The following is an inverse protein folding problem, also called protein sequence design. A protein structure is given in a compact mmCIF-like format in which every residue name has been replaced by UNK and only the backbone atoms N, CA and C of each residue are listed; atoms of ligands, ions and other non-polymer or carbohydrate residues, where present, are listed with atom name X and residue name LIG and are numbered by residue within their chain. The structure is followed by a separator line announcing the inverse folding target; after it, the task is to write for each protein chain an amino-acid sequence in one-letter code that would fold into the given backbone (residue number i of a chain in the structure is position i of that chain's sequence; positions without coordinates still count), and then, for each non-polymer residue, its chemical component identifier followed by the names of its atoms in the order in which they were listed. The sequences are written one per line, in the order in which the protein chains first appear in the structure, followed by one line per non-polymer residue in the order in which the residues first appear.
data_IF_698119993451
#
_entry.id   IF_698119993451
#
_cell.length_a   1.000
_cell.length_b   1.000
_cell.length_c   1.000
_cell.angle_alpha   90.00
_cell.angle_beta   90.00
_cell.angle_gamma   90.00
#
_symmetry.space_group_name_H-M   'P 1'
#
loop_
_entity.id
_entity.type
_entity.pdbx_description
1 polymer ?
#
# COMPACT_ATOMS: atom_id res chain seq x y z
N UNK A 1 -36.40 24.87 -23.71
CA UNK A 1 -35.43 24.99 -22.68
C UNK A 1 -35.86 23.66 -22.03
N UNK A 2 -36.31 23.07 -21.70
CA UNK A 2 -36.70 21.66 -20.67
C UNK A 2 -35.88 20.61 -21.35
N UNK A 3 -36.07 20.40 -22.70
CA UNK A 3 -36.68 19.31 -23.71
C UNK A 3 -34.22 19.31 -23.90
N UNK A 4 -33.82 20.56 -24.06
CA UNK A 4 -32.75 20.71 -24.54
C UNK A 4 -31.69 20.52 -22.69
N UNK A 5 -32.36 20.59 -21.49
CA UNK A 5 -31.58 20.14 -20.57
C UNK A 5 -32.02 18.65 -20.21
N UNK A 6 -32.80 18.24 -20.62
CA UNK A 6 -32.83 16.73 -20.55
C UNK A 6 -32.02 15.88 -21.67
N UNK A 7 -31.66 16.56 -22.70
CA UNK A 7 -30.49 15.90 -23.97
C UNK A 7 -29.37 16.26 -23.54
N UNK A 8 -28.94 17.14 -22.97
CA UNK A 8 -27.70 17.33 -22.06
C UNK A 8 -27.25 16.25 -20.83
N UNK A 9 -28.78 16.28 -20.19
CA UNK A 9 -28.42 15.34 -19.06
C UNK A 9 -28.19 13.67 -19.46
N UNK A 10 -28.68 13.52 -20.65
CA UNK A 10 -28.63 12.31 -21.26
C UNK A 10 -27.37 12.30 -21.55
N UNK A 11 -26.89 13.22 -22.73
CA UNK A 11 -25.23 13.22 -23.29
C UNK A 11 -24.06 13.22 -21.81
N UNK A 12 -24.58 13.52 -20.74
CA UNK A 12 -23.46 13.22 -19.67
C UNK A 12 -23.50 11.60 -18.73
N UNK A 13 -24.81 11.34 -18.94
CA UNK A 13 -24.93 10.23 -18.31
C UNK A 13 -23.99 8.92 -19.67
N UNK A 14 -24.68 9.04 -20.50
CA UNK A 14 -23.44 8.10 -21.69
C UNK A 14 -22.42 8.65 -21.55
N UNK A 15 -21.64 9.62 -21.28
CA UNK A 15 -20.22 10.25 -21.61
C UNK A 15 -19.93 9.40 -19.95
N UNK A 16 -20.43 9.37 -19.18
CA UNK A 16 -20.13 8.95 -17.54
C UNK A 16 -20.20 7.31 -18.13
N UNK A 17 -20.81 6.89 -18.45
CA UNK A 17 -21.20 5.46 -18.59
C UNK A 17 -19.89 4.71 -19.68
N UNK A 18 -19.35 5.76 -20.82
CA UNK A 18 -18.59 5.38 -21.86
C UNK A 18 -16.86 5.41 -21.17
N UNK A 19 -17.02 6.60 -20.00
CA UNK A 19 -15.14 7.12 -19.79
C UNK A 19 -14.75 6.40 -18.26
N UNK A 20 -15.43 5.02 -18.03
CA UNK A 20 -15.20 4.62 -16.80
C UNK A 20 -13.76 2.95 -17.30
N UNK A 21 -13.42 3.27 -18.22
CA UNK A 21 -11.90 2.79 -18.42
C UNK A 21 -11.01 3.09 -19.29
N UNK A 22 -9.89 3.08 -18.68
CA UNK A 22 -8.82 3.89 -19.19
C UNK A 22 -8.01 5.46 -18.93
N UNK A 23 -7.94 5.28 -17.55
CA UNK A 23 -6.87 6.11 -16.73
C UNK A 23 -5.71 5.39 -16.10
N UNK A 24 -4.53 5.06 -16.74
CA UNK A 24 -3.08 4.53 -16.55
C UNK A 24 -2.60 5.97 -15.34
N UNK A 25 -3.24 5.95 -14.24
CA UNK A 25 -2.76 7.00 -13.55
C UNK A 25 -1.50 6.15 -12.35
N UNK A 26 -0.56 6.73 -12.34
CA UNK A 26 0.45 5.99 -11.53
C UNK A 26 0.14 6.00 -10.28
N UNK A 27 0.02 4.98 -9.75
CA UNK A 27 -0.15 3.81 -8.28
C UNK A 27 -0.36 5.14 -7.22
N UNK A 28 -0.80 6.38 -7.20
CA UNK A 28 -1.72 7.33 -6.16
C UNK A 28 -2.52 6.46 -4.70
N UNK A 29 -2.85 6.53 -4.50
CA UNK A 29 -2.93 5.68 -2.53
C UNK A 29 -3.82 5.33 -2.53
N UNK A 30 -4.97 5.90 -3.49
CA UNK A 30 -6.49 4.97 -3.09
C UNK A 30 -6.73 3.76 -4.24
N UNK A 31 -6.10 3.11 -4.62
CA UNK A 31 -6.23 2.06 -5.37
C UNK A 31 -5.40 0.81 -4.66
N UNK A 32 -5.99 -0.42 -4.54
CA UNK A 32 -5.64 -1.16 -3.56
C UNK A 32 -4.76 -2.35 -4.56
N UNK A 33 -5.13 -2.15 -5.85
CA UNK A 33 -4.18 -2.64 -7.03
C UNK A 33 -2.88 -3.16 -6.00
N UNK A 34 -1.80 -4.34 -5.73
CA UNK A 34 -0.71 -4.84 -5.49
C UNK A 34 0.39 -4.04 -5.52
N UNK A 35 0.96 -3.88 -4.66
CA UNK A 35 2.21 -3.07 -4.65
C UNK A 35 2.94 -3.91 -5.38
N UNK A 36 3.49 -3.52 -6.67
CA UNK A 36 4.22 -3.87 -7.64
C UNK A 36 5.97 -3.70 -6.64
N UNK A 37 6.32 -4.91 -6.15
CA UNK A 37 7.77 -4.90 -5.32
C UNK A 37 8.75 -4.70 -6.33
N UNK A 38 8.57 -5.35 -7.58
CA UNK A 38 9.90 -5.72 -8.08
C UNK A 38 9.55 -6.02 -9.67
N UNK A 39 10.64 -5.72 -10.68
CA UNK A 39 10.69 -5.82 -11.72
C UNK A 39 11.77 -6.36 -12.62
N UNK A 40 11.90 -7.64 -12.50
CA UNK A 40 13.44 -8.41 -13.41
C UNK A 40 13.56 -8.71 -14.68
N UNK A 41 14.19 -8.69 -15.37
CA UNK A 41 14.69 -9.03 -16.57
C UNK A 41 15.59 -10.76 -16.22
N UNK A 42 15.23 -11.79 -17.02
CA UNK A 42 15.59 -12.83 -16.86
C UNK A 42 15.80 -13.78 -18.35
N UNK A 43 16.87 -13.58 -18.38
CA UNK A 43 17.58 -14.36 -20.02
C UNK A 43 18.04 -15.69 -20.17
N UNK A 44 17.34 -16.67 -20.38
CA UNK A 44 18.09 -18.21 -20.25
C UNK A 44 18.13 -18.83 -21.67
N UNK A 45 18.73 -20.07 -21.86
CA UNK A 45 19.12 -20.55 -23.16
C UNK A 45 17.90 -21.90 -22.95
N UNK A 46 17.90 -21.79 -24.68
CA UNK A 46 16.88 -22.59 -25.25
C UNK A 46 17.05 -23.97 -24.46
N UNK A 47 16.37 -24.55 -23.40
CA UNK A 47 16.46 -25.96 -23.07
C UNK A 47 16.92 -26.09 -21.52
N UNK A 48 17.48 -24.60 -21.36
CA UNK A 48 17.85 -24.59 -20.03
C UNK A 48 16.86 -24.59 -19.11
N UNK A 49 16.84 -24.74 -17.70
CA UNK A 49 15.36 -24.23 -16.54
C UNK A 49 15.73 -22.30 -16.29
N UNK A 50 15.03 -21.64 -16.24
CA UNK A 50 15.05 -20.47 -15.37
C UNK A 50 13.88 -20.97 -13.98
N UNK A 51 14.53 -19.80 -13.27
CA UNK A 51 13.88 -19.99 -11.97
C UNK A 51 13.56 -18.20 -11.40
N UNK A 52 12.37 -18.14 -11.41
CA UNK A 52 11.36 -16.93 -11.27
C UNK A 52 11.35 -16.57 -9.77
N UNK A 53 11.90 -15.67 -8.58
CA UNK A 53 12.30 -15.73 -7.50
C UNK A 53 11.38 -15.15 -6.62
N UNK A 54 10.22 -15.98 -6.00
CA UNK A 54 8.87 -15.14 -5.83
C UNK A 54 9.32 -15.26 -3.82
N UNK A 55 9.83 -14.45 -3.25
CA UNK A 55 9.89 -14.76 -2.17
C UNK A 55 9.19 -13.47 -0.97
N UNK A 56 8.17 -13.91 -0.13
CA UNK A 56 7.83 -12.99 0.96
C UNK A 56 7.81 -13.76 1.85
N UNK A 57 8.36 -13.15 3.22
CA UNK A 57 8.45 -13.58 4.53
C UNK A 57 7.12 -12.83 5.26
N UNK A 58 6.07 -12.45 4.84
CA UNK A 58 4.81 -11.73 5.36
C UNK A 58 3.99 -13.11 4.96
N UNK A 59 4.36 -13.99 3.72
CA UNK A 59 3.24 -15.19 3.32
C UNK A 59 3.69 -16.34 4.26
N UNK A 60 5.15 -16.18 4.85
CA UNK A 60 4.84 -17.17 5.89
C UNK A 60 4.04 -17.82 6.32
N UNK A 61 3.04 -19.03 6.34
CA UNK A 61 2.21 -19.23 7.07
C UNK A 61 2.69 -20.20 8.23
N UNK A 62 2.50 -19.86 9.30
CA UNK A 62 3.56 -21.14 10.47
C UNK A 62 1.92 -21.63 11.23
N UNK A 63 1.68 -22.95 11.55
CA UNK A 63 0.99 -23.27 11.75
C UNK A 63 1.20 -23.20 13.76
N UNK A 64 0.81 -21.99 14.14
CA UNK A 64 1.20 -21.91 15.34
C UNK A 64 -0.57 -22.46 16.42
N UNK A 65 -0.12 -22.99 17.47
CA UNK A 65 -1.50 -23.74 18.33
C UNK A 65 -1.60 -22.44 19.35
N UNK A 66 -0.58 -21.22 19.29
CA UNK A 66 -1.01 -20.11 20.20
C UNK A 66 -1.93 -19.41 20.04
N UNK A 67 -3.13 -20.00 19.71
CA UNK A 67 -4.81 -19.90 19.87
C UNK A 67 -5.01 -18.08 20.26
N UNK A 68 -4.41 -17.69 19.05
CA UNK A 68 -4.50 -16.49 18.65
C UNK A 68 -3.55 -14.74 19.27
N UNK A 69 -2.42 -16.18 20.16
CA UNK A 69 -1.36 -14.91 21.20
C UNK A 69 -0.73 -13.90 20.34
N UNK A 70 -1.23 -14.16 18.77
CA UNK A 70 -0.81 -12.86 18.08
C UNK A 70 -0.93 -11.49 18.02
N UNK A 71 -1.93 -11.66 18.80
CA UNK A 71 -2.52 -10.24 18.77
C UNK A 71 -2.55 -9.65 20.14
N UNK A 72 -1.84 -8.31 20.61
CA UNK A 72 -1.46 -8.36 21.78
C UNK A 72 -1.56 -5.93 21.77
N UNK A 73 -2.42 -6.02 22.94
CA UNK A 73 -2.45 -4.69 23.25
C UNK A 73 -1.57 -4.40 24.59
N UNK A 74 -0.74 -3.43 24.70
CA UNK A 74 -0.42 -2.47 26.00
C UNK A 74 -0.55 -1.25 26.32
N UNK A 75 -0.10 -0.57 27.66
CA UNK A 75 -0.26 0.69 27.68
C UNK A 75 0.81 0.83 27.94
N UNK A 76 1.52 1.78 27.67
CA UNK A 76 2.69 2.22 28.21
C UNK A 76 2.46 3.67 28.53
N UNK A 77 3.27 4.51 29.55
CA UNK A 77 3.27 5.73 30.41
C UNK A 77 4.53 6.35 29.97
N UNK A 78 4.91 7.58 29.61
CA UNK A 78 5.74 8.50 29.87
C UNK A 78 5.75 9.08 30.69
N UNK A 79 5.83 9.20 31.82
CA UNK A 79 5.97 10.25 33.34
C UNK A 79 6.82 11.02 32.95
N UNK A 80 6.47 12.32 33.53
CA UNK A 80 6.74 13.87 33.22
C UNK A 80 7.27 13.87 34.89
N UNK A 81 6.46 13.27 35.71
CA UNK A 81 6.44 13.80 37.04
C UNK A 81 7.42 13.50 37.70
N UNK A 82 8.03 12.49 37.67
CA UNK A 82 9.36 11.88 38.70
C UNK A 82 10.71 12.82 38.09
N UNK A 83 10.75 13.23 36.53
CA UNK A 83 12.07 13.73 36.50
C UNK A 83 12.79 12.81 35.73
N UNK A 84 12.81 11.20 35.84
CA UNK A 84 13.45 10.54 35.52
C UNK A 84 12.81 9.93 33.86
N UNK A 85 11.98 10.83 33.23
CA UNK A 85 12.06 10.38 31.92
C UNK A 85 11.82 9.00 31.40
N UNK A 86 11.89 8.16 31.96
CA UNK A 86 11.21 7.00 31.57
C UNK A 86 9.89 6.49 31.44
N UNK A 87 9.59 5.34 30.25
CA UNK A 87 8.64 4.92 29.44
C UNK A 87 8.63 3.66 30.42
N UNK A 88 7.15 3.63 31.15
CA UNK A 88 6.93 2.40 32.49
C UNK A 88 5.68 1.55 31.29
N UNK A 89 5.83 0.22 31.64
CA UNK A 89 4.28 -0.42 30.86
C UNK A 89 3.73 -0.64 32.07
N UNK A 90 2.55 -0.11 31.67
CA UNK A 90 1.19 -0.23 32.56
C UNK A 90 0.81 -1.59 33.08
N UNK A 91 0.44 -1.99 31.84
CA UNK A 91 -0.21 -3.79 31.58
C UNK A 91 -0.64 -3.97 30.08
N UNK A 92 -0.51 -4.98 30.19
CA UNK A 92 -1.19 -5.72 28.48
C UNK A 92 -2.25 -7.10 28.54
N UNK A 93 -2.26 -7.01 27.71
CA UNK A 93 -3.18 -8.02 27.29
C UNK A 93 -3.58 -8.87 25.98
N UNK A 94 -3.15 -9.87 25.90
CA UNK A 94 -3.30 -10.98 24.36
C UNK A 94 -5.20 -11.54 24.54
N UNK A 95 -5.45 -11.72 23.11
CA UNK A 95 -6.74 -11.47 22.79
C UNK A 95 -7.09 -13.07 23.31
N UNK A 96 -6.43 -13.80 23.60
CA UNK A 96 -6.53 -15.14 24.52
C UNK A 96 -6.54 -15.29 25.48
N UNK A 97 -6.42 -14.17 26.46
CA UNK A 97 -5.25 -13.66 27.79
C UNK A 97 -6.16 -12.53 28.60
N UNK A 98 -5.92 -12.92 29.65
CA UNK A 98 -6.12 -11.97 30.04
C UNK A 98 -5.31 -10.74 30.82
N UNK A 99 -5.65 -9.59 31.16
CA UNK A 99 -4.97 -8.51 31.37
C UNK A 99 -3.90 -8.99 32.47
N UNK A 100 -2.62 -8.37 32.07
CA UNK A 100 -1.43 -8.28 33.23
C UNK A 100 -1.09 -6.76 33.40
N UNK A 101 -0.86 -6.54 34.28
CA UNK A 101 -0.59 -5.04 35.26
C UNK A 101 1.04 -5.04 35.97
N UNK A 102 1.47 -4.43 35.63
CA UNK A 102 3.11 -4.64 36.24
C UNK A 102 3.78 -4.02 37.13
N UNK A 103 2.56 -3.19 37.64
CA UNK A 103 2.88 -2.35 38.76
C UNK A 103 1.76 -2.51 39.91
N UNK A 104 1.73 -3.07 41.39
CA UNK A 104 1.05 -3.03 42.25
C UNK A 104 0.18 -1.67 42.89
N UNK A 105 0.91 -0.83 41.97
CA UNK A 105 0.01 0.82 42.43
C UNK A 105 -1.20 0.84 41.30
N UNK A 106 -0.77 0.43 40.22
CA UNK A 106 -2.02 0.35 39.37
C UNK A 106 -3.10 -1.40 39.34
N UNK A 107 -2.40 -1.94 40.71
CA UNK A 107 -2.96 -3.00 40.71
C UNK A 107 -5.23 -2.94 41.13
N UNK A 108 -5.45 -3.06 40.12
CA UNK A 108 -7.38 -3.06 40.52
C UNK A 108 -7.73 -1.22 39.89
N UNK A 109 -6.65 0.03 39.94
CA UNK A 109 -6.67 0.70 39.98
C UNK A 109 -6.65 0.91 38.15
N UNK A 110 -6.65 0.41 37.75
CA UNK A 110 -6.58 0.42 36.05
C UNK A 110 -6.97 -1.14 35.02
N UNK A 111 -8.01 -1.03 34.54
CA UNK A 111 -8.94 -2.11 33.23
C UNK A 111 -9.17 -1.52 32.11
N UNK A 112 -8.66 -2.42 31.60
CA UNK A 112 -9.10 -2.80 29.97
C UNK A 112 -10.43 -3.56 29.94
N UNK A 113 -11.33 -3.52 29.03
CA UNK A 113 -12.51 -4.31 28.59
C UNK A 113 -11.86 -5.63 28.41
N UNK A 114 -12.57 -6.80 28.77
CA UNK A 114 -11.81 -8.33 28.91
C UNK A 114 -12.67 -8.53 26.99
N UNK A 115 -13.51 -8.13 26.82
CA UNK A 115 -14.25 -8.06 25.47
C UNK A 115 -13.18 -7.24 24.44
N UNK A 116 -12.25 -6.90 24.67
CA UNK A 116 -11.28 -5.51 23.80
C UNK A 116 -10.84 -5.89 22.62
N UNK A 117 -10.59 -7.31 22.05
CA UNK A 117 -10.35 -7.56 21.09
C UNK A 117 -11.54 -8.40 20.41
N UNK A 118 -13.16 -8.46 20.75
CA UNK A 118 -14.01 -8.21 20.32
C UNK A 118 -15.13 -7.62 19.68
N UNK A 119 -14.60 -6.10 20.47
CA UNK A 119 -15.42 -5.20 20.47
C UNK A 119 -14.82 -3.95 19.94
N UNK A 120 -13.35 -4.03 19.82
CA UNK A 120 -12.05 -3.41 18.97
C UNK A 120 -12.24 -2.00 19.95
N UNK A 121 -12.22 -2.28 20.76
CA UNK A 121 -12.36 -1.01 22.28
C UNK A 121 -11.40 -1.53 23.06
N UNK A 122 -9.89 -1.26 23.29
CA UNK A 122 -8.65 -0.88 23.61
C UNK A 122 -8.79 0.08 24.98
N UNK A 123 -9.53 0.57 25.19
CA UNK A 123 -9.45 2.01 25.95
C UNK A 123 -8.90 1.49 27.37
N UNK A 124 -8.42 2.29 28.25
CA UNK A 124 -7.37 2.00 29.74
C UNK A 124 -8.89 3.24 30.70
N UNK A 125 -9.52 1.99 31.21
CA UNK A 125 -9.72 3.05 32.68
C UNK A 125 -9.18 3.09 33.58
N UNK A 126 -8.37 4.49 34.57
CA UNK A 126 -7.89 4.51 35.30
C UNK A 126 -9.06 5.21 36.63
N UNK A 127 -8.70 4.43 37.73
CA UNK A 127 -9.49 5.00 38.91
C UNK A 127 -8.30 5.58 39.94
N UNK A 128 -9.30 6.60 40.71
CA UNK A 128 -9.12 7.84 41.41
C UNK A 128 -7.38 8.46 40.86
N UNK A 129 -7.38 9.19 39.85
CA UNK A 129 -6.22 9.71 39.19
C UNK A 129 -5.72 10.65 40.50
N UNK A 130 -4.46 10.71 40.45
CA UNK A 130 -3.47 11.21 41.45
C UNK A 130 -2.50 12.44 39.97
N UNK A 131 -1.98 13.00 41.09
CA UNK A 131 -0.60 14.09 40.19
C UNK A 131 -0.20 13.45 39.64
N UNK A 132 0.57 12.47 40.19
CA UNK A 132 1.68 11.44 39.97
C UNK A 132 1.05 10.95 38.65
N UNK A 133 0.20 10.49 37.86
CA UNK A 133 -0.60 9.83 36.90
C UNK A 133 -0.45 10.35 35.50
N UNK A 134 -0.06 11.77 35.91
CA UNK A 134 -0.06 12.94 34.62
C UNK A 134 1.45 12.59 33.89
N UNK A 135 1.27 12.42 32.62
CA UNK A 135 1.67 11.93 31.39
C UNK A 135 1.84 11.61 30.00
N UNK A 136 2.12 10.86 29.58
CA UNK A 136 1.59 11.17 27.56
C UNK A 136 2.01 9.58 28.20
N UNK A 137 0.38 8.63 27.40
CA UNK A 137 -0.26 7.44 27.70
C UNK A 137 -0.10 7.23 26.25
N UNK A 138 0.38 5.95 26.12
CA UNK A 138 0.70 5.18 24.26
C UNK A 138 -0.20 4.05 24.28
N UNK A 139 -1.57 3.92 24.20
CA UNK A 139 -1.85 2.55 23.45
C UNK A 139 -1.27 1.50 22.21
N UNK A 140 -0.86 1.02 22.29
CA UNK A 140 0.10 -0.11 21.48
C UNK A 140 -0.96 -1.07 21.03
N UNK A 141 -1.31 -1.35 19.83
CA UNK A 141 -1.90 -2.62 19.27
C UNK A 141 -0.84 -3.03 18.26
N UNK A 142 -0.16 -4.50 18.87
CA UNK A 142 0.70 -5.52 17.71
C UNK A 142 -0.44 -6.52 17.09
N UNK A 143 0.00 -6.61 15.97
CA UNK A 143 -0.23 -7.99 15.16
C UNK A 143 1.07 -8.59 14.76
N UNK A 144 1.70 -9.72 15.96
CA UNK A 144 2.67 -10.31 15.13
C UNK A 144 2.93 -11.25 13.95
N UNK A 145 2.20 -11.89 13.37
CA UNK A 145 1.93 -12.23 12.57
C UNK A 145 1.93 -11.80 11.35
N UNK A 146 0.77 -10.48 11.12
CA UNK A 146 0.85 -9.11 10.13
C UNK A 146 1.87 -8.55 10.05
N UNK A 147 2.54 -8.37 11.14
CA UNK A 147 3.71 -7.21 11.58
C UNK A 147 3.18 -5.91 11.17
N UNK A 148 1.74 -5.75 12.10
CA UNK A 148 1.18 -4.63 12.04
C UNK A 148 1.62 -4.05 13.33
N UNK A 149 1.31 -2.82 13.74
CA UNK A 149 1.68 -1.67 14.50
C UNK A 149 1.21 -0.82 14.66
N UNK A 150 0.41 -0.52 15.48
CA UNK A 150 -0.13 0.95 15.14
C UNK A 150 -0.56 1.31 16.97
N UNK A 151 -0.19 2.80 17.37
CA UNK A 151 0.30 3.55 18.43
C UNK A 151 -0.93 4.54 18.26
N UNK A 152 -1.26 4.81 19.65
CA UNK A 152 -2.46 6.47 19.47
C UNK A 152 -1.56 6.69 21.23
N UNK A 153 -1.47 8.08 20.64
CA UNK A 153 -0.96 8.85 22.31
C UNK A 153 -1.70 9.47 22.38
N UNK A 154 -2.30 9.57 23.81
CA UNK A 154 -3.10 10.84 24.34
C UNK A 154 -2.30 11.16 26.21
N UNK A 155 -2.35 12.41 25.80
CA UNK A 155 -1.94 13.25 27.24
C UNK A 155 -2.62 13.21 28.53
N UNK A 156 -2.19 12.71 29.21
CA UNK A 156 -3.39 13.02 30.48
C UNK A 156 -2.72 13.98 31.52
N UNK A 157 -3.38 15.25 31.98
CA UNK A 157 -3.27 16.29 32.61
C UNK A 157 -3.88 16.14 33.62
N UNK A 158 -3.73 16.56 35.24
CA UNK A 158 -4.52 16.62 36.11
C UNK A 158 -4.96 17.46 37.12
N UNK A 159 -6.20 18.41 37.64
CA UNK A 159 -6.10 19.50 37.84
C UNK A 159 -7.00 19.23 38.90
N UNK A 160 -6.67 20.34 39.68
CA UNK A 160 -7.88 19.93 40.88
C UNK A 160 -8.60 20.50 41.15
N UNK A 161 -9.03 21.76 40.27
CA UNK A 161 -10.21 22.45 39.76
C UNK A 161 -11.24 21.73 38.75
N UNK A 162 -12.59 21.76 39.46
CA UNK A 162 -13.83 21.32 38.12
C UNK A 162 -14.00 21.58 36.95
N UNK A 163 -13.97 22.83 37.08
CA UNK A 163 -14.48 24.02 36.22
C UNK A 163 -12.81 24.17 34.87
N UNK A 164 -11.68 23.25 35.47
CA UNK A 164 -10.50 23.15 34.37
C UNK A 164 -10.72 21.82 33.98
N UNK A 165 -11.46 21.13 34.21
CA UNK A 165 -11.39 19.54 33.12
C UNK A 165 -11.80 19.97 32.32
N UNK A 166 -11.31 19.15 31.48
CA UNK A 166 -11.98 19.44 30.03
C UNK A 166 -11.20 18.11 28.64
N UNK A 167 -11.89 18.08 27.63
CA UNK A 167 -10.81 16.84 26.66
C UNK A 167 -10.82 18.10 25.72
N UNK A 168 -9.93 17.86 24.92
CA UNK A 168 -9.60 18.48 23.65
C UNK A 168 -8.19 17.88 22.55
N UNK A 169 -8.52 18.04 21.26
CA UNK A 169 -7.33 17.73 20.53
C UNK A 169 -6.75 19.64 20.31
N UNK A 170 -5.14 18.46 20.64
CA UNK A 170 -3.92 19.90 20.41
C UNK A 170 -3.39 20.18 18.96
N UNK A 171 -3.77 19.05 18.09
CA UNK A 171 -3.48 18.87 16.46
C UNK A 171 -2.63 17.68 16.37
N UNK A 172 -2.37 16.71 17.52
CA UNK A 172 -1.49 15.62 17.46
C UNK A 172 -1.61 14.57 18.61
N UNK A 173 -2.60 14.97 19.79
CA UNK A 173 -2.81 13.63 20.38
C UNK A 173 -3.95 14.76 21.34
N UNK A 174 -5.50 13.52 21.67
CA UNK A 174 -6.21 14.08 22.87
C UNK A 174 -5.40 14.55 23.46
N UNK A 175 -6.20 15.42 24.63
CA UNK A 175 -5.50 15.64 25.22
C UNK A 175 -6.43 16.20 26.87
N UNK A 176 -6.89 15.07 27.83
CA UNK A 176 -7.33 15.02 28.96
C UNK A 176 -7.13 15.71 30.30
N UNK A 177 -7.81 16.52 30.92
CA UNK A 177 -7.51 17.69 31.50
C UNK A 177 -8.43 16.85 33.15
N UNK A 178 -8.12 15.75 33.80
CA UNK A 178 -8.92 14.91 34.86
C UNK A 178 -8.93 15.50 36.27
N UNK A 179 -10.12 15.31 37.01
CA UNK A 179 -10.07 16.12 38.18
C UNK A 179 -9.23 15.19 39.04
N UNK A 180 -8.65 15.45 39.85
CA UNK A 180 -7.63 14.55 40.87
C UNK A 180 -9.33 13.82 41.61
N UNK A 181 -8.69 12.43 42.14
CA UNK A 181 -9.53 11.83 42.19
C UNK A 181 -10.84 11.42 41.43
N UNK A 182 -10.77 11.59 40.33
CA UNK A 182 -11.74 11.03 39.29
C UNK A 182 -11.52 9.82 38.86
N UNK A 183 -12.75 9.35 38.33
CA UNK A 183 -11.87 7.98 37.23
C UNK A 183 -11.98 8.57 35.56
N UNK A 184 -10.72 8.16 35.21
CA UNK A 184 -11.04 8.51 33.63
C UNK A 184 -10.73 7.62 32.95
N UNK A 185 -11.29 7.82 31.28
CA UNK A 185 -10.81 6.36 30.63
C UNK A 185 -10.39 7.35 29.39
N UNK A 186 -9.02 6.66 28.83
CA UNK A 186 -7.98 7.40 27.74
C UNK A 186 -8.76 6.33 26.24
N UNK A 187 -9.50 7.15 25.47
CA UNK A 187 -9.60 6.09 24.96
C UNK A 187 -8.88 5.71 23.78
N UNK A 188 -9.12 3.84 23.23
CA UNK A 188 -8.01 3.60 21.94
C UNK A 188 -9.53 2.69 21.62
N UNK A 189 -9.65 2.62 20.07
CA UNK A 189 -10.36 1.85 19.45
C UNK A 189 -10.37 1.70 18.37
N UNK A 190 -10.21 0.98 17.84
CA UNK A 190 -9.76 0.30 16.51
C UNK A 190 -10.82 -1.06 16.00
N UNK A 191 -11.92 -0.60 15.36
CA UNK A 191 -12.68 -1.49 15.26
C UNK A 191 -12.27 -2.34 13.59
N UNK A 192 -11.54 -2.22 13.11
CA UNK A 192 -10.72 -3.03 11.90
C UNK A 192 -10.72 -4.84 12.26
N UNK A 193 -10.97 -5.27 11.63
CA UNK A 193 -11.91 -7.05 11.96
C UNK A 193 -10.56 -7.51 11.53
N UNK A 194 -9.00 -7.09 11.71
CA UNK A 194 -8.07 -7.78 11.74
C UNK A 194 -7.84 -7.85 13.42
N UNK A 195 -8.35 -6.52 13.62
CA UNK A 195 -7.69 -6.60 15.44
C UNK A 195 -9.13 -7.21 16.56
N UNK A 196 -10.48 -7.12 15.62
CA UNK A 196 -11.38 -7.82 16.40
C UNK A 196 -11.84 -9.20 16.15
N UNK A 197 -11.84 -10.00 14.60
CA UNK A 197 -12.30 -11.10 14.01
C UNK A 197 -11.34 -12.49 14.45
N UNK A 198 -11.54 -13.69 14.19
CA UNK A 198 -10.43 -14.76 14.35
C UNK A 198 -11.00 -15.49 13.06
N UNK A 199 -11.14 -14.89 11.86
CA UNK A 199 -11.70 -15.14 10.75
C UNK A 199 -10.50 -16.59 10.58
N UNK A 200 -11.01 -17.98 9.64
CA UNK A 200 -9.95 -18.88 9.56
C UNK A 200 -8.83 -18.14 8.72
N UNK A 201 -7.65 -18.04 9.44
CA UNK A 201 -6.16 -17.13 8.93
C UNK A 201 -6.32 -18.56 7.33
N UNK A 202 -6.52 -20.02 7.53
CA UNK A 202 -6.04 -20.79 6.19
C UNK A 202 -6.62 -20.61 4.88
N UNK A 203 -8.20 -20.08 4.80
CA UNK A 203 -8.49 -20.15 3.75
C UNK A 203 -8.36 -18.20 3.04
N UNK A 204 -7.25 -17.84 3.69
CA UNK A 204 -7.19 -16.47 3.08
C UNK A 204 -5.65 -16.42 2.59
N UNK A 205 -5.04 -17.16 2.49
CA UNK A 205 -3.64 -17.06 1.55
C UNK A 205 -3.93 -17.65 0.35
N UNK A 206 -3.23 -16.81 -0.65
CA UNK A 206 -3.35 -17.04 -2.22
C UNK A 206 -2.50 -16.43 -2.85
N UNK A 207 -1.48 -17.65 -3.16
CA UNK A 207 -0.62 -17.59 -4.18
C UNK A 207 -0.81 -17.69 -6.05
N UNK A 208 -0.55 -16.81 -6.92
CA UNK A 208 -0.80 -17.04 -8.08
C UNK A 208 0.10 -16.73 -8.90
N UNK A 209 0.44 -17.81 -10.14
CA UNK A 209 1.04 -16.81 -11.14
C UNK A 209 0.32 -17.05 -12.34
N UNK A 210 0.23 -16.12 -12.89
CA UNK A 210 0.21 -15.24 -14.28
C UNK A 210 1.16 -14.88 -15.18
N UNK A 211 0.63 -15.69 -16.73
CA UNK A 211 2.05 -15.59 -17.94
C UNK A 211 0.93 -14.33 -18.65
N UNK A 212 1.73 -12.81 -19.24
CA UNK A 212 1.32 -12.78 -20.54
C UNK A 212 2.48 -12.63 -21.63
N UNK A 213 2.11 -13.48 -23.02
CA UNK A 213 2.53 -13.79 -23.44
C UNK A 213 2.96 -12.32 -24.68
N UNK A 214 3.98 -12.01 -25.18
CA UNK A 214 4.61 -10.68 -25.91
C UNK A 214 2.92 -10.26 -26.92
N UNK A 215 2.66 -8.91 -26.49
CA UNK A 215 1.89 -7.73 -27.35
C UNK A 215 0.40 -8.71 -26.64
N UNK A 216 0.01 -9.18 -25.12
CA UNK A 216 -0.94 -9.89 -24.98
C UNK A 216 -1.07 -8.77 -23.84
N UNK A 217 -2.31 -8.09 -23.73
CA UNK A 217 -2.62 -7.27 -22.28
C UNK A 217 -2.92 -7.69 -20.94
N UNK A 218 -2.27 -7.28 -19.84
CA UNK A 218 -2.82 -7.56 -18.81
C UNK A 218 -3.88 -8.22 -18.62
N UNK A 219 -4.89 -8.00 -18.65
CA UNK A 219 -6.28 -8.34 -18.56
C UNK A 219 -6.38 -9.78 -19.35
N UNK A 220 -5.86 -9.78 -20.44
CA UNK A 220 -5.67 -11.29 -21.25
C UNK A 220 -4.78 -12.62 -20.50
N UNK A 221 -3.78 -11.79 -19.45
CA UNK A 221 -3.18 -12.71 -18.89
C UNK A 221 -3.74 -14.33 -18.18
N UNK A 222 -2.62 -15.10 -19.42
CA UNK A 222 -3.04 -16.88 -18.79
C UNK A 222 -2.69 -16.92 -17.36
N UNK A 223 -3.56 -17.92 -16.49
CA UNK A 223 -3.27 -18.09 -14.77
C UNK A 223 -2.37 -19.04 -15.36
N UNK A 224 -1.36 -19.65 -14.79
CA UNK A 224 -0.98 -20.40 -14.64
C UNK A 224 -1.28 -21.30 -13.56
N UNK A 225 -0.73 -20.87 -12.60
CA UNK A 225 -0.94 -21.99 -10.75
C UNK A 225 -1.60 -21.56 -9.84
N UNK A 226 -2.49 -21.77 -8.71
CA UNK A 226 -3.26 -21.20 -7.97
C UNK A 226 -2.26 -21.99 -6.35
N UNK A 227 -2.16 -21.69 -5.63
CA UNK A 227 -1.40 -22.13 -4.07
C UNK A 227 -2.27 -21.55 -3.12
N UNK A 228 -3.08 -22.37 -2.41
CA UNK A 228 -3.93 -21.88 -1.24
C UNK A 228 -2.73 -22.53 -0.09
N UNK A 229 -2.96 -21.80 1.10
CA UNK A 229 -2.16 -22.46 2.45
C UNK A 229 -3.15 -23.78 3.10
N UNK A 230 -4.71 -23.77 2.78
CA UNK A 230 -5.08 -24.75 2.93
C UNK A 230 -4.52 -26.03 2.31
N UNK A 231 -3.69 -26.05 1.75
CA UNK A 231 -2.81 -27.09 1.09
C UNK A 231 -3.52 -27.66 -0.58
N UNK A 232 -4.59 -26.94 -0.63
CA UNK A 232 -4.78 -27.40 -2.39
C UNK A 232 -4.05 -26.43 -3.40
N UNK A 233 -4.05 -27.20 -4.27
CA UNK A 233 -3.34 -26.37 -5.48
C UNK A 233 -3.91 -26.87 -6.58
N UNK A 234 -4.02 -25.69 -7.44
CA UNK A 234 -4.68 -25.63 -8.80
C UNK A 234 -3.54 -25.32 -10.08
N UNK A 235 -3.49 -26.33 -11.77
CA UNK A 235 -2.80 -25.78 -12.06
C UNK A 235 -3.08 -25.48 -13.44
N UNK A 236 -3.34 -24.71 -14.65
CA UNK A 236 -3.81 -24.01 -15.39
C UNK A 236 -2.89 -24.31 -16.99
N UNK A 237 -3.73 -24.51 -18.10
CA UNK A 237 -3.15 -24.53 -19.52
C UNK A 237 -3.07 -26.15 -19.69
N UNK A 238 -2.28 -26.37 -20.67
CA UNK A 238 -1.74 -27.65 -21.46
C UNK A 238 -1.03 -28.18 -20.30
N UNK A 239 -1.03 -30.03 -20.63
CA UNK A 239 -0.20 -30.12 -19.32
C UNK A 239 1.38 -30.39 -19.47
N UNK A 240 1.89 -29.70 -20.63
CA UNK A 240 3.06 -28.73 -20.98
C UNK A 240 3.56 -28.11 -19.70
N UNK A 241 2.55 -27.01 -19.39
CA UNK A 241 2.45 -26.06 -18.60
C UNK A 241 2.41 -26.97 -17.26
N UNK A 242 1.64 -27.62 -16.95
CA UNK A 242 1.67 -28.23 -15.85
C UNK A 242 3.00 -29.26 -15.29
N UNK A 243 3.35 -30.40 -16.13
CA UNK A 243 4.90 -30.65 -15.91
C UNK A 243 6.27 -29.85 -15.83
N UNK A 244 6.36 -28.90 -16.57
CA UNK A 244 7.08 -28.24 -17.00
C UNK A 244 7.47 -26.84 -15.96
N UNK A 245 6.42 -26.57 -15.43
CA UNK A 245 6.30 -25.52 -14.14
C UNK A 245 6.33 -26.09 -12.92
N UNK A 246 6.72 -25.94 -11.60
CA UNK A 246 6.99 -26.22 -10.22
C UNK A 246 7.05 -25.29 -9.19
N UNK A 247 6.43 -25.42 -7.94
CA UNK A 247 6.89 -24.49 -6.75
C UNK A 247 7.25 -25.64 -6.03
N UNK A 248 7.60 -25.36 -5.04
CA UNK A 248 8.03 -26.04 -3.74
C UNK A 248 6.58 -26.70 -3.14
N UNK A 249 6.32 -27.93 -2.22
CA UNK A 249 5.66 -28.06 -1.52
C UNK A 249 5.39 -27.23 -0.32
N UNK A 250 6.65 -26.65 0.50
CA UNK A 250 6.77 -26.14 1.57
C UNK A 250 7.05 -24.38 1.23
N UNK A 251 6.16 -24.03 -0.09
CA UNK A 251 6.30 -22.44 -0.07
C UNK A 251 5.63 -21.97 0.81
N UNK A 252 4.39 -22.40 1.48
CA UNK A 252 3.76 -21.45 2.77
C UNK A 252 4.73 -21.59 3.87
N UNK A 253 4.92 -22.35 3.91
CA UNK A 253 6.26 -22.84 5.35
C UNK A 253 7.61 -21.94 5.22
N UNK A 254 8.10 -21.96 4.55
CA UNK A 254 9.21 -21.31 3.73
C UNK A 254 9.27 -19.97 3.27
N UNK A 255 7.74 -19.06 3.02
CA UNK A 255 7.85 -17.85 2.19
C UNK A 255 8.25 -17.69 0.72
N UNK A 256 8.51 -19.11 0.11
CA UNK A 256 8.97 -19.62 -1.12
C UNK A 256 8.15 -20.11 -2.21
N UNK A 257 7.86 -18.93 -3.39
CA UNK A 257 6.52 -19.57 -4.13
C UNK A 257 7.36 -18.98 -5.49
N UNK A 258 8.77 -19.38 -5.19
CA UNK A 258 9.60 -19.29 -6.67
C UNK A 258 8.86 -20.42 -7.71
N UNK A 259 9.33 -19.65 -9.03
CA UNK A 259 8.44 -20.92 -10.54
C UNK A 259 9.61 -20.66 -10.51
N UNK A 260 9.85 -22.77 -10.82
CA UNK A 260 10.79 -22.81 -11.76
C UNK A 260 10.20 -23.86 -12.67
N UNK A 261 10.38 -22.90 -13.85
CA UNK A 261 10.60 -23.18 -15.47
C UNK A 261 11.72 -24.02 -16.32
N UNK A 262 11.39 -25.72 -16.68
CA UNK A 262 12.03 -26.57 -16.94
C UNK A 262 12.07 -26.35 -18.65
N UNK A 263 13.05 -27.03 -19.41
CA UNK A 263 13.25 -27.08 -20.53
C UNK A 263 12.48 -26.19 -21.41
N UNK A 264 12.89 -24.76 -21.24
CA UNK A 264 12.47 -23.40 -21.62
C UNK A 264 12.39 -23.65 -23.47
N UNK A 265 11.37 -22.89 -23.85
CA UNK A 265 11.30 -22.53 -25.60
C UNK A 265 11.10 -21.78 -25.76
N UNK A 266 10.86 -20.95 -27.02
CA UNK A 266 10.91 -19.60 -27.53
C UNK A 266 9.44 -19.21 -27.46
N UNK A 267 8.45 -20.10 -26.96
CA UNK A 267 7.13 -20.09 -26.36
C UNK A 267 6.81 -20.11 -25.60
N UNK A 268 7.64 -19.92 -24.36
CA UNK A 268 7.73 -19.14 -22.91
C UNK A 268 8.07 -17.74 -22.69
N UNK A 269 8.57 -17.39 -23.62
CA UNK A 269 9.17 -16.00 -23.46
C UNK A 269 8.14 -14.88 -23.46
N UNK A 270 8.12 -13.91 -22.49
CA UNK A 270 6.70 -13.55 -21.73
C UNK A 270 7.07 -12.99 -20.74
N UNK A 271 6.06 -11.75 -19.94
CA UNK A 271 5.76 -11.36 -19.28
C UNK A 271 5.55 -11.95 -17.71
N UNK A 272 6.05 -12.66 -16.65
CA UNK A 272 5.19 -13.40 -16.18
C UNK A 272 4.96 -12.49 -14.91
N UNK A 273 3.82 -12.42 -13.50
CA UNK A 273 3.57 -12.16 -12.28
C UNK A 273 3.49 -12.98 -11.27
N UNK A 274 3.81 -13.21 -10.17
CA UNK A 274 3.70 -13.14 -9.17
C UNK A 274 2.96 -12.55 -7.85
N UNK A 275 2.04 -13.28 -7.50
CA UNK A 275 0.82 -12.11 -7.06
C UNK A 275 0.79 -13.10 -5.84
N UNK A 276 1.17 -12.68 -4.45
CA UNK A 276 0.83 -12.95 -3.35
C UNK A 276 -0.04 -11.94 -2.69
N UNK A 277 -1.30 -12.71 -1.81
CA UNK A 277 -2.93 -12.19 -1.75
C UNK A 277 -2.63 -12.85 -0.47
N UNK A 278 -2.35 -11.95 1.07
CA UNK A 278 -2.95 -12.38 2.34
C UNK A 278 -3.58 -11.64 2.91
N UNK A 279 -5.13 -11.75 2.49
CA UNK A 279 -6.27 -11.15 2.71
C UNK A 279 -7.10 -11.06 4.49
N UNK A 280 -6.32 -11.62 5.42
CA UNK A 280 -6.14 -11.71 6.59
C UNK A 280 -5.43 -10.68 7.31
N UNK A 281 -4.03 -10.12 6.74
CA UNK A 281 -3.25 -9.35 6.87
C UNK A 281 -3.36 -7.87 5.72
N UNK A 282 -4.08 -8.26 4.90
CA UNK A 282 -4.28 -7.23 4.02
C UNK A 282 -3.28 -6.70 3.17
N UNK A 283 -2.51 -8.43 3.05
CA UNK A 283 -1.18 -7.93 2.09
C UNK A 283 -1.59 -8.31 0.89
N UNK A 284 -1.38 -7.41 -0.30
CA UNK A 284 -1.05 -7.69 -2.12
C UNK A 284 0.10 -7.13 -2.43
N UNK A 285 1.00 -8.18 -3.01
CA UNK A 285 2.54 -8.18 -3.31
C UNK A 285 2.51 -8.71 -4.68
N UNK A 286 3.39 -7.88 -5.74
CA UNK A 286 3.05 -8.81 -6.98
C UNK A 286 4.78 -8.34 -7.52
N UNK A 287 5.43 -9.39 -8.02
CA UNK A 287 7.14 -9.38 -8.75
C UNK A 287 6.67 -9.50 -10.10
N UNK A 288 7.10 -9.44 -10.89
CA UNK A 288 7.29 -9.38 -12.35
C UNK A 288 8.26 -9.37 -13.25
N UNK A 289 8.50 -10.71 -13.81
CA UNK A 289 10.03 -11.01 -14.66
C UNK A 289 9.39 -10.60 -16.38
N UNK A 290 10.04 -10.33 -16.58
CA UNK A 290 10.90 -10.18 -18.43
C UNK A 290 11.19 -11.33 -18.39
N UNK A 291 11.03 -12.53 -18.93
CA UNK A 291 11.55 -13.84 -19.43
C UNK A 291 12.23 -13.49 -21.01
N UNK A 292 13.16 -14.00 -21.21
CA UNK A 292 13.57 -13.55 -22.45
C UNK A 292 14.62 -14.88 -22.70
N UNK A 293 14.00 -15.93 -23.96
CA UNK A 293 15.01 -17.09 -24.40
C UNK A 293 15.89 -16.66 -25.25
N UNK A 294 16.69 -17.55 -24.92
CA UNK A 294 17.97 -17.16 -26.10
C UNK A 294 18.45 -18.21 -26.55
N UNK A 295 19.39 -18.41 -27.81
CA UNK A 295 19.59 -19.77 -28.94
C UNK A 295 20.97 -20.10 -28.03
N UNK A 296 21.46 -21.37 -27.71
CA UNK A 296 22.15 -21.94 -27.39
C UNK A 296 23.88 -21.77 -28.48
N UNK A 297 24.52 -20.76 -27.31
CA UNK A 297 25.83 -20.39 -28.61
C UNK A 297 26.18 -22.20 -29.61
N UNK A 298 26.30 -21.99 -30.60
CA UNK A 298 26.96 -23.39 -31.25
C UNK A 298 28.50 -23.10 -30.60
N UNK A 299 29.08 -23.72 -30.44
CA UNK A 299 30.68 -24.00 -30.20
C UNK A 299 30.96 -24.33 -31.44
N UNK A 300 31.88 -23.26 -31.87
CA UNK A 300 32.37 -23.90 -33.40
C UNK A 300 33.59 -25.01 -32.82
N UNK A 301 33.32 -26.13 -33.06
CA UNK A 301 34.56 -27.31 -32.79
C UNK A 301 35.20 -26.68 -33.91
N UNK A 302 36.69 -25.97 -33.42
CA UNK A 302 37.12 -25.44 -34.27
C UNK A 302 38.22 -27.20 -34.85
N UNK A 303 37.10 -27.88 -35.77
CA UNK A 303 37.93 -29.20 -36.77
C UNK A 303 38.79 -28.37 -37.41
N UNK A 304 39.91 -28.64 -36.78
CA UNK A 304 41.30 -28.78 -37.10
C UNK A 304 41.11 -29.59 -38.37
N UNK A 305 40.63 -28.79 -39.49
CA UNK A 305 40.55 -29.62 -40.75
C UNK A 305 41.61 -29.34 -41.65
N UNK A 306 43.14 -30.19 -40.89
CA UNK A 306 44.08 -30.83 -42.07
C UNK A 306 43.94 -31.72 -43.14
N UNK A 307 43.40 -31.01 -43.93
CA UNK A 307 43.13 -31.70 -45.37
C UNK A 307 43.29 -30.82 -46.50
N UNK A 308 44.64 -30.36 -46.97
CA UNK A 308 45.12 -30.14 -48.27
C UNK A 308 43.98 -30.77 -49.54
N UNK A 309 43.37 -29.43 -49.98
CA UNK A 309 43.88 -29.69 -51.57
C UNK A 309 42.92 -28.53 -52.23
N UNK A 310 43.53 -27.68 -53.01
CA UNK A 310 43.17 -26.93 -54.25
C UNK A 310 41.27 -26.06 -54.29
N UNK A 311 41.77 -24.73 -53.94
CA UNK A 311 40.86 -23.96 -54.55
C UNK A 311 40.60 -24.28 -55.67
N UNK A 312 39.38 -23.85 -56.05
CA UNK A 312 38.68 -23.38 -57.74
C UNK A 312 39.18 -21.79 -57.60
N UNK A 313 39.09 -21.28 -58.31
CA UNK A 313 39.23 -19.97 -58.65
C UNK A 313 37.78 -19.36 -58.09
N UNK A 314 38.47 -18.33 -57.76
CA UNK A 314 37.65 -17.03 -57.43
C UNK A 314 36.60 -16.61 -58.31
N UNK A 315 35.39 -16.29 -58.57
CA UNK A 315 34.68 -15.41 -59.01
C UNK A 315 34.23 -14.11 -58.85
N UNK A 316 35.06 -12.95 -59.11
CA UNK A 316 35.26 -11.73 -58.27
C UNK A 316 33.84 -10.91 -58.35
N UNK A 317 32.64 -11.29 -58.57
CA UNK A 317 32.04 -10.44 -58.34
C UNK A 317 30.19 -11.19 -58.29
N UNK A 318 30.31 -11.15 -56.92
CA UNK A 318 29.35 -11.02 -56.14
C UNK A 318 29.48 -10.81 -54.54
N UNK A 319 29.71 -9.37 -54.16
CA UNK A 319 29.55 -8.96 -52.87
C UNK A 319 28.48 -9.74 -52.29
N UNK A 320 29.53 -10.33 -50.92
CA UNK A 320 28.25 -10.73 -50.20
C UNK A 320 27.89 -9.41 -49.00
N UNK A 321 27.22 -8.50 -49.62
CA UNK A 321 26.40 -8.09 -48.77
C UNK A 321 25.63 -8.53 -47.44
N UNK A 322 25.90 -8.00 -46.28
CA UNK A 322 25.97 -8.27 -45.12
C UNK A 322 24.89 -8.01 -45.24
N UNK A 323 23.30 -9.20 -45.16
CA UNK A 323 22.13 -8.59 -44.86
C UNK A 323 21.76 -8.47 -43.32
N UNK A 324 22.58 -6.96 -42.95
CA UNK A 324 21.87 -6.53 -41.73
C UNK A 324 20.35 -6.08 -41.79
N UNK A 325 19.56 -7.33 -41.30
CA UNK A 325 18.44 -6.98 -41.36
C UNK A 325 17.93 -6.08 -40.06
N UNK A 326 17.72 -4.64 -40.60
CA UNK A 326 17.17 -3.65 -39.78
C UNK A 326 15.83 -4.04 -39.17
N UNK A 327 15.90 -4.95 -38.29
CA UNK A 327 14.19 -4.61 -37.91
C UNK A 327 14.02 -3.32 -37.10
N UNK A 328 13.61 -2.49 -37.54
CA UNK A 328 12.46 -1.37 -37.02
C UNK A 328 11.15 -1.51 -36.37
N UNK A 329 11.14 -1.67 -35.08
CA UNK A 329 10.60 -2.07 -34.01
C UNK A 329 9.41 -0.76 -34.67
N UNK A 330 8.21 -1.14 -34.98
CA UNK A 330 7.23 0.14 -35.55
C UNK A 330 6.91 0.46 -33.69
N UNK A 331 7.22 1.01 -33.07
CA UNK A 331 6.31 1.65 -32.36
C UNK A 331 5.44 2.31 -32.13
N UNK A 332 4.14 1.49 -31.67
CA UNK A 332 2.69 1.28 -32.05
C UNK A 332 2.29 3.10 -31.99
N UNK A 333 2.56 3.78 -33.37
CA UNK A 333 2.36 5.82 -32.87
C UNK A 333 0.42 5.58 -32.82
N UNK A 334 -0.18 4.39 -32.62
CA UNK A 334 -1.29 4.39 -31.88
C UNK A 334 -1.28 5.34 -30.59
N UNK A 335 -0.59 4.64 -29.78
CA UNK A 335 -0.31 5.53 -28.71
C UNK A 335 -0.30 6.92 -28.74
N UNK A 336 0.80 7.75 -29.12
CA UNK A 336 0.97 9.21 -29.64
C UNK A 336 -0.28 9.51 -30.31
N UNK A 337 -1.24 8.90 -31.17
CA UNK A 337 -2.02 9.57 -31.48
C UNK A 337 -3.50 9.61 -30.81
N UNK A 338 -3.35 8.43 -29.59
CA UNK A 338 -4.69 8.53 -28.72
C UNK A 338 -4.83 9.37 -27.76
N UNK A 339 -3.02 9.90 -27.34
CA UNK A 339 -2.65 10.60 -26.50
C UNK A 339 -2.88 12.08 -26.94
N UNK A 340 -2.27 12.26 -27.92
CA UNK A 340 -2.67 13.39 -28.93
C UNK A 340 -4.04 14.01 -28.87
N UNK A 341 -5.01 12.91 -29.06
CA UNK A 341 -6.66 12.66 -29.29
C UNK A 341 -6.85 13.67 -27.86
N UNK A 342 -6.61 12.71 -26.91
CA UNK A 342 -7.07 13.67 -25.41
C UNK A 342 -6.57 14.47 -25.27
N UNK A 343 -5.53 15.24 -25.79
CA UNK A 343 -5.00 16.60 -25.21
C UNK A 343 -5.69 17.95 -26.24
N UNK A 344 -6.08 16.97 -27.54
CA UNK A 344 -6.98 18.34 -28.09
C UNK A 344 -8.58 18.01 -27.36
N UNK A 345 -8.99 16.64 -27.54
CA UNK A 345 -10.18 17.09 -26.19
C UNK A 345 -10.88 17.92 -25.21
N UNK A 346 -9.41 17.71 -24.24
CA UNK A 346 -9.39 18.43 -23.06
C UNK A 346 -9.45 19.63 -23.42
N UNK A 347 -8.29 19.84 -24.28
CA UNK A 347 -8.08 21.59 -24.58
C UNK A 347 -9.98 21.85 -25.74
N UNK A 348 -10.18 21.70 -26.56
CA UNK A 348 -11.39 21.76 -26.93
C UNK A 348 -12.87 21.92 -25.38
N UNK A 349 -12.86 20.69 -24.25
CA UNK A 349 -13.83 20.97 -23.49
C UNK A 349 -13.39 22.41 -23.08
N UNK A 350 -11.79 22.96 -22.46
CA UNK A 350 -11.78 23.76 -21.73
C UNK A 350 -12.52 25.03 -22.60
N UNK A 351 -11.89 24.92 -24.08
CA UNK A 351 -12.07 26.66 -24.63
C UNK A 351 -13.97 26.51 -24.77
N UNK A 352 -14.49 25.27 -24.48
CA UNK A 352 -16.18 25.19 -24.71
C UNK A 352 -16.85 25.95 -23.50
N UNK A 353 -16.26 25.72 -22.06
CA UNK A 353 -16.34 25.80 -20.39
C UNK A 353 -16.21 27.70 -21.11
N UNK A 354 -14.91 27.54 -21.04
CA UNK A 354 -14.65 29.46 -21.66
C UNK A 354 -15.37 30.03 -22.34
N UNK A 355 -15.85 29.81 -23.55
CA UNK A 355 -17.03 30.19 -24.01
C UNK A 355 -18.55 30.24 -23.24
N UNK A 356 -18.83 29.34 -22.58
CA UNK A 356 -19.80 28.88 -22.02
C UNK A 356 -19.85 30.19 -20.83
N UNK A 357 -18.92 30.25 -20.05
CA UNK A 357 -18.55 31.14 -18.95
C UNK A 357 -18.13 32.77 -19.37
N UNK A 358 -18.35 32.96 -20.82
CA UNK A 358 -17.85 33.71 -21.44
C UNK A 358 -19.34 34.67 -21.56
N UNK A 359 -20.27 33.44 -22.11
CA UNK A 359 -21.74 33.58 -22.19
C UNK A 359 -22.53 34.18 -21.67
N UNK A 360 -22.33 33.17 -20.43
CA UNK A 360 -22.67 33.70 -18.93
C UNK A 360 -22.44 35.02 -18.04
N UNK A 361 -21.56 35.54 -18.21
CA UNK A 361 -20.58 36.53 -17.75
C UNK A 361 -21.22 37.60 -18.76
N UNK A 362 -21.25 37.75 -20.10
CA UNK A 362 -21.87 38.81 -21.14
C UNK A 362 -23.47 38.73 -20.67
N UNK A 363 -23.94 37.72 -20.54
CA UNK A 363 -25.12 37.85 -20.44
C UNK A 363 -25.91 38.35 -18.80
N UNK A 364 -25.02 38.04 -17.70
CA UNK A 364 -24.71 38.50 -16.89
C UNK A 364 -24.62 40.22 -16.69
N UNK A 365 -23.06 40.65 -17.38
CA UNK A 365 -23.36 41.84 -17.41
C UNK A 365 -24.50 42.45 -18.57
N UNK A 366 -25.36 41.98 -19.70
CA UNK A 366 -26.33 42.74 -20.13
C UNK A 366 -27.33 42.76 -19.02
N UNK A 367 -27.79 41.80 -18.74
CA UNK A 367 -28.90 41.73 -17.32
C UNK A 367 -28.07 42.63 -16.22
N UNK A 368 -26.67 42.58 -15.83
CA UNK A 368 -26.19 44.02 -15.06
C UNK A 368 -26.22 45.19 -15.22
N UNK A 369 -26.15 45.46 -16.71
CA UNK A 369 -26.43 47.10 -17.11
C UNK A 369 -28.15 47.19 -17.36
N UNK A 370 -29.00 46.03 -17.05
CA UNK A 370 -30.16 46.55 -16.62
C UNK A 370 -30.36 46.72 -15.16
N UNK A 371 -29.55 46.39 -14.73
CA UNK A 371 -29.74 46.37 -12.93
C UNK A 371 -28.82 47.22 -12.76
N UNK A 372 -27.79 47.98 -13.01
CA UNK A 372 -26.51 48.39 -12.32
C UNK A 372 -26.99 50.16 -12.46
N UNK A 373 -28.04 50.90 -12.37
CA UNK A 373 -28.51 51.67 -12.12
C UNK A 373 -28.82 52.26 -10.50
N UNK A 374 -28.96 51.13 -10.27
CA UNK A 374 -29.13 50.87 -7.98
C UNK A 374 -27.87 50.52 -7.72
N UNK A 375 -27.34 51.71 -7.03
CA UNK A 375 -26.51 52.14 -5.38
C UNK A 375 -25.49 51.01 -5.09
N UNK A 376 -24.27 50.84 -5.49
CA UNK A 376 -23.12 51.80 -4.65
C UNK A 376 -23.08 51.58 -3.08
N UNK A 377 -21.99 51.60 -2.57
CA UNK A 377 -21.56 51.33 -1.25
C UNK A 377 -21.01 50.49 -0.38
N UNK A 378 -19.86 49.73 -0.73
CA UNK A 378 -18.73 50.03 -0.46
C UNK A 378 -18.19 50.10 0.99
N UNK A 379 -17.52 48.99 0.78
CA UNK A 379 -16.48 48.67 2.74
C UNK A 379 -15.58 47.32 2.26
N UNK A 380 -14.85 47.00 2.05
CA UNK A 380 -13.86 46.53 1.72
C UNK A 380 -13.09 46.43 2.88
N UNK A 381 -12.78 45.21 3.68
CA UNK A 381 -11.67 45.25 4.57
C UNK A 381 -11.00 44.09 4.39
N UNK A 382 -9.61 44.42 3.51
CA UNK A 382 -8.62 43.58 3.35
C UNK A 382 -8.21 43.18 5.07
N UNK A 383 -7.87 41.90 5.28
CA UNK A 383 -6.89 41.24 6.24
C UNK A 383 -6.02 40.19 5.68
N UNK A 384 -4.81 40.23 4.44
CA UNK A 384 -3.57 39.89 4.45
C UNK A 384 -3.59 38.52 5.30
N UNK A 385 -3.52 37.70 4.53
CA UNK A 385 -2.23 36.23 4.39
C UNK A 385 -1.19 36.62 5.40
N UNK A 386 -0.91 35.73 6.33
CA UNK A 386 0.15 35.37 6.87
C UNK A 386 0.65 34.05 5.70
N UNK A 387 1.96 34.23 4.96
CA UNK A 387 3.03 33.44 5.26
C UNK A 387 3.94 33.19 5.73
N UNK A 388 4.02 31.75 6.37
CA UNK A 388 4.78 31.27 7.24
C UNK A 388 5.57 30.05 6.11
N UNK A 389 7.51 30.87 6.47
CA UNK A 389 8.08 30.78 5.64
C UNK A 389 9.06 29.26 5.88
N UNK A 390 9.03 28.05 4.76
CA UNK A 390 9.09 26.79 5.34
C UNK A 390 10.56 26.85 4.54
N UNK A 391 11.61 27.48 5.07
CA UNK A 391 13.01 27.14 5.03
C UNK A 391 13.54 26.78 6.38
N UNK A 392 13.68 25.35 6.47
CA UNK A 392 14.73 24.65 7.05
C UNK A 392 14.16 23.12 7.34
N UNK A 393 14.40 22.11 5.93
CA UNK A 393 14.62 20.80 5.96
C UNK A 393 15.20 20.47 5.28
N UNK A 394 16.02 20.08 6.77
CA UNK A 394 17.47 19.84 5.99
C UNK A 394 17.27 18.26 5.40
N UNK A 395 17.58 18.00 4.26
CA UNK A 395 17.40 16.61 3.46
C UNK A 395 18.59 15.47 4.59
N UNK A 396 17.77 15.21 5.77
CA UNK A 396 18.01 13.59 6.36
C UNK A 396 18.18 12.49 5.17
N UNK A 397 19.85 12.42 4.50
CA UNK A 397 19.59 11.07 3.50
C UNK A 397 19.92 10.16 4.29
N UNK A 398 18.98 8.85 4.63
CA UNK A 398 18.78 7.71 5.02
C UNK A 398 19.69 6.71 4.64
N UNK A 399 20.85 6.74 4.57
CA UNK A 399 21.84 5.71 4.54
C UNK A 399 21.32 4.07 4.77
N UNK A 400 20.86 3.44 4.11
CA UNK A 400 20.53 1.84 3.92
C UNK A 400 21.44 1.26 4.50
N UNK A 401 21.60 1.32 6.25
CA UNK A 401 22.74 0.19 7.08
C UNK A 401 21.91 -0.97 7.04
N UNK A 402 21.82 -2.10 6.46
CA UNK A 402 21.36 -3.04 6.36
C UNK A 402 22.11 -3.89 7.85
N UNK A 403 21.70 -3.67 9.18
CA UNK A 403 21.76 -4.56 10.50
C UNK A 403 21.47 -5.56 10.59
N UNK A 404 22.56 -6.44 10.40
CA UNK A 404 21.94 -8.33 10.57
C UNK A 404 21.86 -8.78 12.35
N UNK A 405 20.44 -8.09 12.57
CA UNK A 405 20.06 -8.45 13.99
C UNK A 405 20.37 -10.01 14.81
N UNK A 406 20.91 -10.35 15.40
CA UNK A 406 20.85 -11.76 16.13
C UNK A 406 19.92 -12.18 16.92
N UNK A 407 19.03 -11.07 17.37
CA UNK A 407 17.95 -10.94 18.05
C UNK A 407 16.67 -10.53 17.86
N UNK A 408 15.34 -10.63 17.92
CA UNK A 408 14.28 -9.94 17.68
C UNK A 408 14.29 -8.84 18.92
N UNK A 409 14.59 -8.55 20.19
CA UNK A 409 14.65 -7.55 21.34
C UNK A 409 15.44 -6.57 21.08
N UNK A 410 16.76 -6.64 20.20
CA UNK A 410 17.96 -5.41 19.92
C UNK A 410 17.44 -4.93 18.60
N UNK A 411 16.15 -5.52 17.52
CA UNK A 411 15.41 -5.22 16.29
C UNK A 411 14.57 -3.82 16.78
N UNK A 412 13.60 -4.32 17.96
CA UNK A 412 12.62 -4.05 18.44
C UNK A 412 13.00 -2.26 19.40
N UNK A 413 14.35 -2.82 19.96
CA UNK A 413 14.85 -1.31 20.33
C UNK A 413 15.58 -0.53 19.27
N UNK A 414 16.00 -1.04 18.35
CA UNK A 414 16.34 -0.20 16.73
C UNK A 414 15.38 0.45 16.51
N UNK A 415 14.55 -0.24 15.88
CA UNK A 415 12.88 -0.02 15.26
C UNK A 415 12.37 1.33 16.03
N UNK A 416 12.36 1.19 17.60
CA UNK A 416 11.74 2.01 18.37
C UNK A 416 12.14 3.45 18.74
N UNK A 417 14.08 3.52 18.35
CA UNK A 417 15.18 4.42 17.40
C UNK A 417 14.76 5.21 16.68
N UNK A 418 13.56 4.73 15.88
CA UNK A 418 13.23 5.14 14.49
C UNK A 418 11.96 6.10 14.63
N UNK A 419 12.85 6.92 14.70
CA UNK A 419 11.33 8.03 14.58
C UNK A 419 10.25 7.78 13.52
N UNK A 420 9.40 6.95 13.03
CA UNK A 420 8.77 7.53 11.91
C UNK A 420 7.97 8.62 12.19
N UNK A 421 7.79 9.29 10.66
CA UNK A 421 6.84 10.62 10.68
C UNK A 421 5.43 10.29 11.11
N UNK A 422 4.62 10.55 11.96
CA UNK A 422 3.51 10.25 12.40
C UNK A 422 2.20 9.95 11.03
N UNK A 423 1.90 9.16 11.15
CA UNK A 423 0.72 8.56 9.88
C UNK A 423 -0.45 9.68 10.72
N UNK A 424 -0.79 10.75 9.95
CA UNK A 424 -2.07 11.64 10.31
C UNK A 424 -2.75 10.86 10.52
N UNK A 425 -3.81 10.45 11.21
CA UNK A 425 -4.93 9.57 11.76
C UNK A 425 -5.78 11.00 11.89
N UNK A 426 -6.90 10.86 10.77
CA UNK A 426 -7.65 12.42 10.49
C UNK A 426 -8.73 11.42 10.99
N UNK A 427 -8.74 12.18 12.57
CA UNK A 427 -9.78 12.04 13.53
C UNK A 427 -10.84 12.87 13.11
N UNK A 428 -10.36 13.56 12.63
CA UNK A 428 -12.10 14.84 12.19
C UNK A 428 -13.17 14.34 11.46
N UNK A 429 -12.96 13.00 10.93
CA UNK A 429 -14.51 11.86 10.53
C UNK A 429 -15.14 11.46 11.73
N UNK A 430 -14.75 11.19 13.12
CA UNK A 430 -15.39 10.81 13.88
C UNK A 430 -16.14 12.18 14.64
N UNK A 431 -15.32 12.95 14.94
CA UNK A 431 -16.31 14.69 15.28
C UNK A 431 -16.99 15.12 14.39
N UNK A 432 -17.11 14.82 13.23
CA UNK A 432 -17.95 15.61 12.35
C UNK A 432 -19.74 14.96 12.47
N UNK A 433 -19.35 13.86 13.05
CA UNK A 433 -21.26 13.07 13.01
C UNK A 433 -21.63 13.36 14.77
N UNK A 434 -21.41 14.46 15.31
CA UNK A 434 -21.91 15.49 16.23
C UNK A 434 -22.58 16.67 16.50
N UNK A 435 -22.32 17.30 14.78
CA UNK A 435 -22.93 18.49 14.61
C UNK A 435 -23.96 18.60 13.16
N UNK A 436 -24.89 17.83 13.48
CA UNK A 436 -26.27 18.06 12.52
C UNK A 436 -27.18 17.97 13.62
N UNK A 437 -27.64 19.32 14.55
CA UNK A 437 -29.10 19.37 14.78
C UNK A 437 -30.29 19.50 13.89
#
# INVERSE_FOLDING_TARGET
MEQLAKLLLWQLLLQQSSVVYLYSVPADASNPDSVVVSVLNISATRGSQAVLPCKSYRMVWTQDRLNDRQRVVHWDVYSTYYGDNKMERLCDMYSAGNQRVYSSYNQGRILMPQNAFTDGNFSLVIKDVAESDAGVYSCNLHHHYCHLYETVKIQLDITKKAKAAKEYWDGEKAVIVALEGSTVMLPCVNRNHIWTERHSEEEQQVVHWDRQPPGVPHDRADRLIDLYASGERRSYGPLFIRQKMNITDTAFALGDFSLRISELENADEGTYSCHLHHHYCGLHERRIYQVFVTEPVREKKVVNLTTHNTAPAIDPNVVRGHNVINVIIPESRIHFFQQLGYVLATLLLFVVLLIIVVFITRKRRQRGYEYNVKKYGEKDVNLKEFTVDTTDLTQYKSEDIRLDYKNNILKEKAEQARSFPAKNIDLDKDFRKEYCK
#
